data_IF_336145929024
#
_entry.id   IF_336145929024
#
_cell.length_a   1.000
_cell.length_b   1.000
_cell.length_c   1.000
_cell.angle_alpha   90.00
_cell.angle_beta   90.00
_cell.angle_gamma   90.00
#
_symmetry.space_group_name_H-M   'P 1'
#
loop_
_entity.id
_entity.type
_entity.pdbx_description
1 polymer ?
#
# COMPACT_ATOMS: atom_id res chain seq x y z
N UNK A 1 -2.33 12.67 2.37
CA UNK A 1 -2.12 11.52 1.91
C UNK A 1 -0.71 10.75 2.06
N UNK A 2 -0.50 9.46 1.94
CA UNK A 2 0.97 9.31 2.13
C UNK A 2 1.84 8.50 1.04
N UNK A 3 2.63 8.63 0.40
CA UNK A 3 3.80 8.37 -0.26
C UNK A 3 4.60 7.36 0.51
N UNK A 4 4.65 6.20 -0.16
CA UNK A 4 6.28 4.93 0.47
C UNK A 4 6.84 4.25 -0.68
N UNK A 5 8.37 5.11 -0.45
CA UNK A 5 8.93 4.20 -1.55
C UNK A 5 9.00 2.62 -0.73
N UNK A 6 8.71 2.17 -1.87
CA UNK A 6 8.46 0.42 -1.85
C UNK A 6 9.65 -0.45 -1.98
N UNK A 7 10.71 0.26 -2.06
CA UNK A 7 12.30 -0.19 -2.00
C UNK A 7 13.31 0.15 -1.19
N UNK A 8 13.15 2.10 -1.49
CA UNK A 8 13.63 2.43 -0.64
C UNK A 8 13.61 2.83 0.92
N UNK A 9 12.29 2.56 1.11
CA UNK A 9 11.80 2.71 2.39
C UNK A 9 11.24 4.13 2.82
N UNK A 10 11.82 5.09 2.45
CA UNK A 10 11.37 6.52 2.50
C UNK A 10 9.85 7.02 2.58
N UNK A 11 9.43 7.59 3.53
CA UNK A 11 7.65 7.98 4.08
C UNK A 11 7.57 9.56 3.28
N UNK A 12 7.00 10.04 2.55
CA UNK A 12 6.17 11.21 2.28
C UNK A 12 4.82 11.77 2.46
N UNK A 13 4.27 12.61 3.70
CA UNK A 13 3.07 12.80 4.39
C UNK A 13 3.13 14.21 3.16
N UNK A 14 1.61 13.91 2.65
CA UNK A 14 1.24 15.65 2.47
C UNK A 14 -0.23 16.14 2.86
N UNK A 15 -0.38 17.25 3.29
CA UNK A 15 -1.53 17.50 3.44
C UNK A 15 -1.88 18.71 2.48
N UNK A 16 -3.06 18.51 1.91
CA UNK A 16 -3.66 19.39 1.09
C UNK A 16 -5.01 19.72 1.38
N UNK A 17 -5.03 20.96 2.46
CA UNK A 17 -6.29 21.82 2.93
C UNK A 17 -7.49 20.74 3.67
N UNK A 18 -7.21 19.40 3.72
CA UNK A 18 -8.22 18.43 3.59
C UNK A 18 -9.11 17.92 2.59
N UNK A 19 -8.29 17.89 1.31
CA UNK A 19 -8.82 17.20 0.09
C UNK A 19 -8.30 15.70 -0.07
N UNK A 20 -9.20 15.61 -0.45
CA UNK A 20 -8.94 14.02 -1.69
C UNK A 20 -9.31 13.58 -2.84
N UNK A 21 -9.28 14.82 -3.02
CA UNK A 21 -9.30 14.87 -5.21
C UNK A 21 -8.48 14.22 -6.08
N UNK A 22 -8.40 14.23 -7.14
CA UNK A 22 -8.01 13.30 -7.69
C UNK A 22 -7.02 14.10 -8.10
N UNK A 23 -7.37 15.64 -8.25
CA UNK A 23 -6.08 16.64 -8.37
C UNK A 23 -4.94 16.80 -7.71
N UNK A 24 -4.84 16.20 -6.30
CA UNK A 24 -4.08 16.25 -5.23
C UNK A 24 -3.19 14.84 -5.57
N UNK A 25 -3.60 14.04 -5.83
CA UNK A 25 -3.21 12.53 -6.58
C UNK A 25 -2.36 12.61 -7.62
N UNK A 26 -2.90 13.48 -8.44
CA UNK A 26 -2.47 13.96 -9.69
C UNK A 26 -0.89 14.93 -9.64
N UNK A 27 -1.01 15.71 -9.06
CA UNK A 27 0.13 16.60 -7.82
C UNK A 27 1.04 15.57 -7.30
N UNK A 28 1.26 14.42 -7.03
CA UNK A 28 1.60 13.94 -6.21
C UNK A 28 2.29 12.56 -6.83
N UNK A 29 1.63 12.04 -7.83
CA UNK A 29 1.97 11.08 -8.60
C UNK A 29 2.11 11.25 -9.82
N UNK A 30 1.47 11.90 -10.88
CA UNK A 30 1.23 12.31 -11.67
C UNK A 30 2.94 12.44 -13.35
N UNK A 31 3.69 13.05 -12.46
CA UNK A 31 4.92 12.84 -13.28
C UNK A 31 5.94 11.57 -12.86
N UNK A 32 5.13 10.62 -11.75
CA UNK A 32 6.18 9.33 -11.73
C UNK A 32 5.96 8.58 -12.67
N UNK A 33 7.06 7.94 -13.25
CA UNK A 33 6.79 6.80 -14.17
C UNK A 33 7.56 5.61 -13.41
N UNK A 34 6.57 3.90 -12.77
CA UNK A 34 7.09 3.16 -12.90
C UNK A 34 5.64 2.35 -11.79
N UNK A 35 5.74 1.54 -11.10
CA UNK A 35 4.77 1.08 -10.43
C UNK A 35 3.98 1.60 -9.19
N UNK A 36 2.91 2.02 -9.53
CA UNK A 36 2.49 2.66 -8.15
C UNK A 36 1.02 1.37 -7.71
N UNK A 37 1.55 1.21 -6.02
CA UNK A 37 0.37 0.19 -5.54
C UNK A 37 -0.25 0.67 -4.64
N UNK A 38 -1.95 0.47 -4.67
CA UNK A 38 -2.75 1.28 -4.27
C UNK A 38 -3.73 0.26 -3.56
N UNK A 39 -4.68 0.63 -2.52
CA UNK A 39 -6.05 0.16 -1.68
C UNK A 39 -6.93 0.28 -2.72
N UNK A 40 -7.34 0.69 -4.07
CA UNK A 40 -8.06 0.78 -4.84
C UNK A 40 -9.33 1.40 -4.91
N UNK A 41 -8.80 2.69 -3.90
CA UNK A 41 -9.51 4.31 -4.33
C UNK A 41 -9.85 4.29 -5.40
N UNK A 42 -10.75 4.54 -5.73
CA UNK A 42 -11.42 5.26 -6.66
C UNK A 42 -10.65 6.71 -7.94
N UNK A 43 -10.24 7.16 -7.36
CA UNK A 43 -8.96 8.12 -7.44
C UNK A 43 -8.05 8.01 -8.30
N UNK A 44 -7.52 6.64 -7.91
CA UNK A 44 -6.50 6.37 -8.88
C UNK A 44 -6.57 5.43 -9.70
N UNK A 45 -8.19 5.32 -10.46
CA UNK A 45 -8.45 4.47 -11.61
C UNK A 45 -7.90 5.53 -12.87
N UNK A 46 -8.01 6.72 -13.03
CA UNK A 46 -7.57 7.65 -13.56
C UNK A 46 -5.56 7.99 -14.24
N UNK A 47 -5.31 6.73 -13.71
CA UNK A 47 -3.71 6.60 -13.76
C UNK A 47 -3.36 5.09 -14.20
N UNK A 48 -5.10 4.17 -14.50
CA UNK A 48 -4.74 3.03 -15.07
C UNK A 48 -4.01 2.70 -16.43
N UNK A 49 -4.50 3.52 -17.23
CA UNK A 49 -3.45 3.84 -18.40
C UNK A 49 -3.27 4.86 -18.53
N UNK A 50 -2.09 5.50 -17.87
CA UNK A 50 -1.32 6.33 -17.17
C UNK A 50 -0.38 5.92 -18.42
N UNK A 51 0.80 7.20 -19.34
CA UNK A 51 2.14 6.39 -19.87
C UNK A 51 3.05 6.21 -18.69
N UNK A 52 3.58 5.24 -18.84
CA UNK A 52 4.44 4.94 -18.34
C UNK A 52 4.47 4.55 -16.49
N UNK A 53 2.98 4.51 -16.25
CA UNK A 53 2.53 3.84 -15.15
C UNK A 53 1.70 2.56 -15.02
N UNK A 54 2.07 1.66 -13.96
CA UNK A 54 1.83 0.24 -14.17
C UNK A 54 1.31 0.38 -12.33
N UNK A 55 -0.30 0.44 -12.19
CA UNK A 55 -1.08 0.36 -11.23
C UNK A 55 -1.09 -0.87 -10.41
N UNK A 56 -0.80 -1.13 -9.51
CA UNK A 56 -0.80 -2.51 -8.71
C UNK A 56 -1.84 -2.52 -7.90
N UNK A 57 -2.73 -3.86 -7.30
CA UNK A 57 -3.16 -3.95 -6.53
C UNK A 57 -2.96 -4.36 -4.96
N UNK A 58 -4.16 -4.07 -4.11
CA UNK A 58 -3.61 -4.70 -2.79
C UNK A 58 -4.25 -5.86 -1.81
N UNK A 59 -3.65 -7.38 -2.00
CA UNK A 59 -4.11 -7.99 -1.84
C UNK A 59 -4.83 -7.66 -0.15
N UNK A 60 -4.33 -7.81 0.87
CA UNK A 60 -4.91 -7.07 2.15
C UNK A 60 -5.87 -6.41 2.04
N UNK A 61 -6.63 -5.92 0.99
CA UNK A 61 -7.82 -4.86 1.13
C UNK A 61 -9.03 -6.28 0.59
N UNK A 62 -8.40 -6.86 -0.33
CA UNK A 62 -9.23 -8.02 -0.88
C UNK A 62 -9.37 -9.06 0.25
N UNK A 63 -8.43 -9.70 0.90
CA UNK A 63 -8.49 -9.78 2.44
C UNK A 63 -9.39 -9.87 3.34
N UNK A 64 -9.55 -8.22 3.74
CA UNK A 64 -10.40 -7.55 4.41
C UNK A 64 -11.98 -7.79 4.01
N UNK A 65 -12.43 -7.43 2.59
CA UNK A 65 -13.44 -7.88 2.12
C UNK A 65 -13.94 -9.16 2.51
N UNK A 66 -13.85 -9.87 2.00
CA UNK A 66 -13.61 -11.56 2.93
C UNK A 66 -13.77 -12.08 3.80
N UNK A 67 -12.84 -11.31 4.45
CA UNK A 67 -13.37 -11.22 6.43
C UNK A 67 -14.54 -11.20 6.78
N UNK A 68 -15.01 -9.82 6.27
CA UNK A 68 -16.02 -8.68 6.73
C UNK A 68 -17.15 -9.88 6.08
N UNK A 69 -16.94 -10.76 4.64
CA UNK A 69 -18.40 -11.60 4.72
C UNK A 69 -18.44 -12.60 5.76
N UNK A 70 -17.41 -13.06 6.39
CA UNK A 70 -17.69 -14.19 7.28
C UNK A 70 -18.86 -14.33 8.23
N UNK A 71 -19.28 -13.44 8.82
CA UNK A 71 -20.64 -12.92 9.68
C UNK A 71 -22.03 -13.63 8.75
N UNK A 72 -22.24 -13.20 7.16
CA UNK A 72 -22.53 -13.73 6.71
C UNK A 72 -22.77 -14.85 5.77
N UNK A 73 -21.76 -15.29 5.22
CA UNK A 73 -21.17 -16.41 4.70
C UNK A 73 -19.68 -17.17 4.85
N UNK A 74 -19.66 -17.53 6.23
CA UNK A 74 -18.40 -18.37 6.42
C UNK A 74 -17.93 -18.90 5.79
N UNK A 75 -18.82 -20.13 4.96
CA UNK A 75 -18.11 -21.24 3.97
C UNK A 75 -17.68 -20.57 3.11
N UNK A 76 -17.74 -19.69 2.23
CA UNK A 76 -17.21 -19.12 0.93
C UNK A 76 -16.31 -18.20 1.28
N UNK A 77 -16.60 -17.39 2.44
CA UNK A 77 -15.53 -16.23 2.93
C UNK A 77 -14.05 -17.00 3.15
N UNK A 78 -14.44 -18.53 3.78
CA UNK A 78 -13.24 -19.31 4.63
C UNK A 78 -12.42 -19.44 2.98
N UNK A 79 -12.83 -20.18 2.22
CA UNK A 79 -12.65 -20.50 0.79
C UNK A 79 -11.72 -19.82 0.36
N UNK A 80 -12.58 -18.24 0.23
CA UNK A 80 -11.87 -17.14 -0.51
C UNK A 80 -10.31 -16.63 0.01
N UNK A 81 -9.94 -17.00 1.75
CA UNK A 81 -9.27 -16.41 2.80
C UNK A 81 -8.14 -17.51 2.64
N UNK A 82 -9.02 -18.58 2.35
CA UNK A 82 -7.49 -19.46 1.91
C UNK A 82 -6.68 -19.44 0.59
N UNK A 83 -7.56 -19.30 -0.43
CA UNK A 83 -6.86 -19.06 -1.52
C UNK A 83 -5.84 -17.83 -1.10
N UNK A 84 -5.90 -16.49 -0.47
CA UNK A 84 -5.53 -15.55 -0.42
C UNK A 84 -4.10 -15.72 0.48
N UNK A 85 -4.51 -16.56 1.61
CA UNK A 85 -3.24 -16.92 2.55
C UNK A 85 -2.57 -17.87 1.79
N UNK A 86 -2.76 -18.77 0.89
CA UNK A 86 -1.55 -19.29 0.21
C UNK A 86 -0.95 -18.32 -0.55
N UNK A 87 -0.95 -17.60 -0.84
CA UNK A 87 -0.40 -16.38 -1.39
C UNK A 87 0.55 -15.64 -1.20
N UNK A 88 0.19 -14.84 0.49
CA UNK A 88 0.91 -14.70 1.56
C UNK A 88 2.06 -15.66 2.36
N UNK A 89 1.71 -16.94 2.59
CA UNK A 89 2.50 -18.38 2.47
C UNK A 89 3.55 -18.17 1.65
N UNK A 90 3.46 -17.96 0.47
CA UNK A 90 4.57 -18.01 -0.51
C UNK A 90 5.28 -17.17 -0.45
N UNK A 91 5.28 -16.11 -0.10
CA UNK A 91 5.63 -14.40 0.16
C UNK A 91 6.31 -15.00 1.28
N UNK A 92 6.00 -15.54 2.40
CA UNK A 92 6.79 -15.43 3.76
C UNK A 92 8.25 -15.98 3.31
N UNK A 93 7.54 -17.41 2.54
CA UNK A 93 8.49 -18.34 2.80
C UNK A 93 9.59 -17.85 1.63
N UNK A 94 9.66 -17.02 0.83
CA UNK A 94 10.65 -16.02 -0.22
C UNK A 94 11.15 -15.21 0.62
N UNK A 95 10.65 -14.59 1.51
CA UNK A 95 10.98 -13.81 2.50
C UNK A 95 12.23 -14.25 3.55
N UNK A 96 12.03 -15.67 4.02
CA UNK A 96 12.83 -16.53 4.87
C UNK A 96 14.01 -16.77 4.27
N UNK A 97 13.71 -17.35 2.79
CA UNK A 97 15.17 -17.90 2.29
C UNK A 97 15.47 -16.60 1.68
N UNK A 98 15.23 -15.26 1.55
CA UNK A 98 16.13 -13.99 1.30
C UNK A 98 16.06 -14.03 -0.12
N UNK A 99 15.34 -14.32 -0.64
CA UNK A 99 15.40 -14.83 -2.26
C UNK A 99 15.96 -13.22 -2.72
N UNK A 100 16.87 -13.45 -4.14
CA UNK A 100 16.39 -11.82 -4.95
C UNK A 100 15.24 -12.03 -5.59
N UNK A 101 15.31 -10.41 -6.06
CA UNK A 101 13.99 -10.11 -6.74
C UNK A 101 13.80 -10.85 -8.17
N UNK A 102 14.72 -11.40 -9.02
CA UNK A 102 14.67 -12.67 -10.32
C UNK A 102 14.05 -13.93 -9.56
N UNK A 103 14.53 -14.36 -8.41
CA UNK A 103 14.32 -15.53 -7.75
C UNK A 103 12.41 -15.50 -7.47
N UNK A 104 12.49 -14.34 -6.55
CA UNK A 104 10.79 -14.23 -6.23
C UNK A 104 10.18 -13.40 -7.20
N UNK A 105 10.18 -13.33 -8.83
CA UNK A 105 9.55 -13.32 -9.75
C UNK A 105 9.33 -14.28 -10.23
N UNK A 106 10.51 -15.19 -10.79
CA UNK A 106 10.12 -16.53 -11.29
C UNK A 106 9.37 -17.63 -10.40
N UNK A 107 9.43 -17.66 -9.11
CA UNK A 107 8.56 -18.43 -8.00
C UNK A 107 7.42 -17.83 -8.32
N UNK A 108 6.87 -16.36 -8.08
CA UNK A 108 5.46 -16.13 -8.56
C UNK A 108 5.20 -16.49 -9.66
N UNK A 109 5.45 -16.43 -10.68
CA UNK A 109 5.32 -16.56 -11.91
C UNK A 109 4.60 -18.40 -11.86
N UNK A 110 5.77 -18.87 -11.52
CA UNK A 110 5.74 -20.65 -11.08
C UNK A 110 4.11 -20.76 -9.95
N UNK A 111 4.47 -20.38 -9.09
CA UNK A 111 3.20 -20.99 -8.07
C UNK A 111 2.34 -19.83 -7.79
N UNK A 112 2.56 -18.74 -7.75
CA UNK A 112 1.63 -17.43 -7.35
C UNK A 112 0.14 -17.53 -8.32
N UNK A 113 0.79 -17.36 -9.58
CA UNK A 113 0.19 -17.06 -10.32
C UNK A 113 -1.31 -18.29 -10.52
N UNK A 114 -0.66 -19.77 -10.61
CA UNK A 114 -1.99 -20.32 -10.89
C UNK A 114 -3.05 -20.63 -9.67
N UNK A 115 -2.39 -19.93 -8.29
CA UNK A 115 -3.62 -19.62 -7.42
C UNK A 115 -4.49 -19.04 -7.83
N UNK A 116 -3.59 -17.68 -8.25
CA UNK A 116 -4.47 -16.19 -8.90
C UNK A 116 -6.10 -17.24 -9.84
N UNK A 117 -5.16 -18.07 -10.79
CA UNK A 117 -6.17 -17.97 -11.45
C UNK A 117 -7.42 -19.34 -11.19
N UNK A 118 -6.59 -19.98 -10.28
CA UNK A 118 -8.07 -21.05 -9.26
C UNK A 118 -9.03 -20.24 -8.51
N UNK A 119 -8.19 -19.33 -7.89
CA UNK A 119 -9.03 -18.08 -7.30
C UNK A 119 -10.00 -17.57 -8.25
N UNK A 120 -9.57 -16.96 -9.29
CA UNK A 120 -10.86 -16.26 -10.46
C UNK A 120 -11.60 -17.57 -10.53
N UNK A 121 -11.30 -18.66 -10.81
CA UNK A 121 -11.93 -20.13 -11.50
C UNK A 121 -13.15 -20.06 -10.23
N UNK A 122 -12.58 -20.06 -9.01
CA UNK A 122 -13.78 -20.30 -8.06
C UNK A 122 -14.82 -18.84 -7.71
N UNK A 123 -14.00 -17.99 -7.70
CA UNK A 123 -15.21 -17.16 -8.15
C UNK A 123 -16.45 -16.95 -9.16
N UNK A 124 -15.88 -17.61 -10.35
CA UNK A 124 -17.03 -17.62 -10.92
C UNK A 124 -17.85 -18.44 -10.78
N UNK A 125 -17.40 -19.64 -10.22
CA UNK A 125 -18.51 -20.76 -9.66
C UNK A 125 -19.58 -20.07 -8.75
N UNK A 126 -18.65 -19.22 -7.96
CA UNK A 126 -20.02 -18.98 -6.44
C UNK A 126 -20.78 -18.01 -7.26
N UNK A 127 -20.26 -16.60 -7.80
CA UNK A 127 -20.48 -15.20 -7.69
C UNK A 127 -22.25 -15.44 -8.09
N UNK A 128 -22.79 -16.39 -8.79
CA UNK A 128 -24.24 -16.33 -8.80
C UNK A 128 -24.89 -16.41 -7.76
N UNK A 129 -23.99 -17.11 -6.81
CA UNK A 129 -25.33 -17.59 -5.38
C UNK A 129 -25.39 -16.22 -4.59
N UNK A 130 -24.33 -15.08 -5.28
CA UNK A 130 -25.07 -13.75 -3.50
C UNK A 130 -25.42 -12.82 -4.92
N UNK A 131 -26.16 -11.97 -3.91
CA UNK A 131 -26.83 -10.59 -4.06
C UNK A 131 -25.41 -9.80 -4.45
N UNK A 132 -25.37 -8.67 -5.36
CA UNK A 132 -24.56 -8.03 -5.71
C UNK A 132 -23.96 -6.99 -4.19
N UNK A 133 -25.40 -6.61 -3.55
CA UNK A 133 -25.26 -5.74 -2.10
C UNK A 133 -24.82 -6.01 -1.00
N UNK A 134 -24.48 -8.09 -1.25
CA UNK A 134 -24.21 -8.88 0.39
C UNK A 134 -22.79 -8.71 0.74
N UNK A 135 -22.64 -8.49 1.20
CA UNK A 135 -20.70 -8.85 1.71
C UNK A 135 -19.82 -9.61 1.02
N UNK A 136 -20.78 -10.94 0.97
CA UNK A 136 -19.84 -11.55 -0.12
C UNK A 136 -19.96 -10.98 -1.52
N UNK A 137 -21.15 -10.94 -1.94
CA UNK A 137 -20.85 -10.05 -3.49
C UNK A 137 -19.95 -8.75 -3.41
N UNK A 138 -20.00 -8.12 -2.64
CA UNK A 138 -19.44 -6.61 -2.47
C UNK A 138 -17.70 -7.50 -2.93
N UNK A 139 -17.52 -8.11 -1.82
CA UNK A 139 -16.14 -8.34 -2.06
C UNK A 139 -15.86 -9.34 -3.12
N UNK A 140 -16.95 -10.22 -3.62
CA UNK A 140 -16.34 -10.52 -5.35
C UNK A 140 -15.94 -9.40 -6.34
N UNK A 141 -17.20 -9.03 -6.40
CA UNK A 141 -17.25 -7.64 -7.56
C UNK A 141 -16.02 -7.08 -7.41
N UNK A 142 -15.31 -6.40 -5.83
CA UNK A 142 -14.45 -5.40 -5.64
C UNK A 142 -13.38 -6.48 -5.76
N UNK A 143 -13.01 -7.83 -5.69
CA UNK A 143 -11.61 -8.32 -6.29
C UNK A 143 -11.76 -8.67 -7.51
N UNK A 144 -12.98 -8.63 -8.36
CA UNK A 144 -12.88 -8.65 -10.05
C UNK A 144 -12.83 -7.39 -10.76
N UNK A 145 -13.16 -6.20 -9.64
CA UNK A 145 -12.73 -4.91 -10.21
C UNK A 145 -11.03 -4.73 -10.40
N UNK A 146 -10.57 -5.67 -9.19
CA UNK A 146 -8.84 -5.37 -9.22
C UNK A 146 -8.07 -6.01 -9.55
N UNK A 147 -8.85 -7.73 -10.42
CA UNK A 147 -7.89 -8.39 -10.10
C UNK A 147 -6.51 -8.46 -11.58
N UNK A 148 -6.83 -7.54 -12.64
CA UNK A 148 -5.56 -7.20 -13.00
C UNK A 148 -4.60 -6.74 -12.89
N UNK A 149 -4.96 -5.73 -11.66
CA UNK A 149 -4.10 -5.17 -10.56
C UNK A 149 -3.45 -5.71 -10.04
N UNK A 150 -4.36 -6.34 -9.08
CA UNK A 150 -4.22 -7.62 -7.85
C UNK A 150 -2.82 -8.66 -8.65
N UNK A 151 -3.02 -9.10 -9.69
CA UNK A 151 -1.96 -10.01 -10.61
C UNK A 151 -1.03 -9.42 -10.92
N UNK A 152 -0.47 -8.00 -11.52
CA UNK A 152 0.98 -7.54 -11.29
C UNK A 152 1.33 -7.78 -10.45
N UNK A 153 1.62 -7.63 -8.90
CA UNK A 153 2.92 -7.77 -8.22
C UNK A 153 3.58 -8.86 -8.79
N UNK A 154 2.83 -9.92 -9.26
CA UNK A 154 4.30 -11.40 -9.98
C UNK A 154 4.82 -10.46 -11.18
N UNK A 155 4.84 -9.94 -11.35
CA UNK A 155 5.57 -9.17 -12.76
C UNK A 155 7.50 -8.68 -11.99
N UNK A 156 7.40 -8.32 -10.87
CA UNK A 156 8.56 -8.17 -10.18
C UNK A 156 8.74 -8.23 -9.23
N UNK A 157 9.75 -9.17 -8.76
CA UNK A 157 10.15 -9.79 -7.55
C UNK A 157 10.82 -8.10 -6.22
N UNK A 158 10.48 -6.93 -6.72
CA UNK A 158 10.46 -5.62 -5.80
C UNK A 158 9.12 -5.22 -5.58
N UNK A 159 8.41 -5.50 -6.18
CA UNK A 159 6.38 -5.40 -5.87
C UNK A 159 6.39 -5.99 -4.33
N UNK A 160 5.26 -5.56 -4.20
CA UNK A 160 4.72 -6.08 -2.30
C UNK A 160 3.26 -6.96 -2.81
N UNK A 161 3.09 -7.48 -2.08
CA UNK A 161 1.83 -8.45 -2.48
C UNK A 161 0.26 -7.01 -2.19
N UNK A 162 0.63 -6.36 -0.66
CA UNK A 162 0.00 -5.17 -0.42
C UNK A 162 0.82 -3.96 0.15
N UNK A 163 -0.10 -3.12 0.59
CA UNK A 163 0.01 -2.01 0.65
C UNK A 163 0.56 -1.54 2.17
N UNK A 164 0.53 -2.65 2.94
CA UNK A 164 0.57 -2.82 4.41
C UNK A 164 1.89 -1.58 4.51
N UNK A 165 3.02 -1.38 4.26
CA UNK A 165 4.55 -0.59 3.97
C UNK A 165 3.60 1.15 4.76
N UNK A 166 3.08 1.19 3.83
CA UNK A 166 2.58 2.63 3.60
C UNK A 166 1.44 2.39 4.79
N UNK A 167 0.69 1.65 5.22
CA UNK A 167 -0.27 1.79 6.15
C UNK A 167 0.12 1.64 7.72
N UNK A 168 0.92 0.94 7.45
CA UNK A 168 2.05 1.16 9.12
C UNK A 168 2.62 2.24 9.20
N UNK A 169 3.11 2.93 7.90
CA UNK A 169 3.75 4.46 8.16
C UNK A 169 2.69 5.42 8.52
N UNK A 170 1.48 5.37 8.22
CA UNK A 170 0.62 6.41 8.90
C UNK A 170 0.12 6.00 10.12
N UNK A 171 0.18 4.73 10.60
CA UNK A 171 -0.03 4.80 12.07
C UNK A 171 -0.17 5.57 13.61
N UNK A 172 1.83 6.43 13.20
CA UNK A 172 1.60 7.30 14.18
C UNK A 172 0.98 8.42 14.06
N UNK A 173 1.04 8.90 12.95
CA UNK A 173 0.10 9.87 13.02
C UNK A 173 -1.56 9.85 13.35
N UNK A 174 -2.02 8.48 13.09
CA UNK A 174 -3.22 8.39 13.17
C UNK A 174 -3.33 8.18 14.47
N UNK A 175 -2.42 7.93 15.81
CA UNK A 175 -2.62 8.13 16.59
C UNK A 175 -2.61 9.37 17.70
N UNK A 176 -1.38 9.58 16.93
CA UNK A 176 -1.32 11.14 17.50
C UNK A 176 -2.63 12.13 17.43
N UNK A 177 -2.98 11.85 16.25
CA UNK A 177 -4.80 12.27 16.03
C UNK A 177 -5.68 12.12 16.81
N UNK A 178 -5.59 10.94 17.69
CA UNK A 178 -6.52 10.71 19.07
C UNK A 178 -6.00 11.78 20.35
N UNK A 179 -4.70 11.32 20.56
CA UNK A 179 -4.28 12.37 21.74
C UNK A 179 -4.35 14.28 21.47
N UNK A 180 -3.98 14.70 19.96
CA UNK A 180 -3.57 16.10 20.18
C UNK A 180 -5.22 16.98 19.31
N UNK A 181 -5.62 15.79 18.90
CA UNK A 181 -7.19 16.13 18.15
C UNK A 181 -7.20 16.92 17.08
N UNK A 182 -6.63 17.81 16.24
CA UNK A 182 -5.94 19.02 15.52
C UNK A 182 -5.44 19.88 15.68
N UNK A 183 -4.63 20.14 14.38
CA UNK A 183 -3.28 21.06 14.69
C UNK A 183 -2.67 22.53 14.57
N UNK A 184 -4.26 22.76 15.14
CA UNK A 184 -4.47 24.80 15.43
C UNK A 184 -4.66 25.27 13.85
N UNK A 185 -4.09 25.11 13.06
CA UNK A 185 -4.33 25.90 11.73
C UNK A 185 -3.89 24.86 10.00
N UNK A 186 -3.55 25.13 8.82
CA UNK A 186 -3.25 25.03 7.78
C UNK A 186 -1.87 24.04 7.82
N UNK A 187 -1.88 25.89 8.01
CA UNK A 187 0.02 25.87 8.14
C UNK A 187 0.62 24.75 9.05
N UNK A 188 0.00 24.59 10.18
CA UNK A 188 0.68 23.95 11.61
C UNK A 188 0.51 22.42 10.66
N UNK A 189 -0.69 21.97 9.94
CA UNK A 189 -0.46 20.75 9.48
C UNK A 189 -0.05 20.35 8.34
N UNK A 190 0.56 21.51 7.46
CA UNK A 190 1.79 21.20 6.50
C UNK A 190 3.01 21.17 7.42
N UNK A 191 4.08 21.74 7.79
CA UNK A 191 4.45 21.59 9.30
C UNK A 191 4.18 20.12 9.51
N UNK A 192 3.53 19.59 10.17
CA UNK A 192 3.34 18.37 11.16
C UNK A 192 3.56 17.29 10.15
N UNK A 193 2.80 17.17 8.28
CA UNK A 193 3.08 16.45 7.43
C UNK A 193 4.53 16.16 7.24
N UNK A 194 5.24 17.27 7.44
CA UNK A 194 7.06 17.31 7.00
C UNK A 194 7.82 16.76 8.06
N UNK A 195 7.12 16.69 9.20
CA UNK A 195 8.03 16.28 10.83
C UNK A 195 7.72 14.79 10.83
N UNK A 196 6.43 14.54 9.96
CA UNK A 196 6.05 12.91 10.34
C UNK A 196 6.77 12.35 8.67
N UNK A 197 7.05 13.02 7.32
CA UNK A 197 7.52 12.74 6.52
C UNK A 197 9.11 12.19 7.09
N UNK A 198 10.15 12.80 7.80
CA UNK A 198 11.23 12.78 8.24
C UNK A 198 11.19 11.40 9.17
N UNK A 199 10.69 12.01 10.08
CA UNK A 199 10.55 10.84 11.75
C UNK A 199 9.84 9.54 10.84
N UNK A 200 9.31 9.44 9.73
CA UNK A 200 9.15 7.82 9.00
C UNK A 200 9.92 7.35 8.57
N UNK A 201 10.66 8.40 7.84
CA UNK A 201 11.67 7.80 6.77
C UNK A 201 12.85 7.22 7.79
N UNK A 202 13.02 7.74 8.91
CA UNK A 202 14.11 7.42 9.95
C UNK A 202 13.82 6.35 10.58
N UNK A 203 12.41 6.01 10.79
CA UNK A 203 12.23 4.53 11.22
C UNK A 203 12.15 3.42 10.20
N UNK A 204 12.01 4.22 8.75
CA UNK A 204 12.46 3.34 7.61
C UNK A 204 13.18 2.47 7.50
N UNK A 205 14.48 3.43 7.98
CA UNK A 205 15.80 3.18 7.67
C UNK A 205 16.93 2.39 8.94
N UNK A 206 15.32 2.62 10.27
CA UNK A 206 16.11 2.39 11.42
C UNK A 206 17.43 3.17 12.37
N UNK A 207 16.82 4.06 11.89
CA UNK A 207 17.67 5.70 12.30
C UNK A 207 17.26 6.18 13.33
N UNK A 208 17.62 6.53 14.09
CA UNK A 208 17.31 6.90 16.09
C UNK A 208 16.83 8.61 15.37
N UNK A 209 15.69 8.92 15.89
CA UNK A 209 14.60 9.97 15.60
C UNK A 209 15.59 11.24 16.46
N UNK A 210 15.98 10.89 17.30
CA UNK A 210 16.77 11.82 18.42
C UNK A 210 18.44 11.99 17.54
N UNK A 211 19.17 11.77 18.13
CA UNK A 211 20.40 11.41 17.17
C UNK A 211 20.23 11.94 16.15
N UNK A 212 19.78 11.69 14.68
CA UNK A 212 19.04 12.63 13.71
C UNK A 212 18.85 13.98 13.78
N UNK A 213 17.88 14.07 14.84
CA UNK A 213 17.36 15.61 14.68
C UNK A 213 18.51 16.28 15.52
N UNK A 214 18.81 15.60 16.60
CA UNK A 214 20.02 16.84 17.49
C UNK A 214 21.16 16.94 16.35
N UNK A 215 21.41 16.32 15.34
CA UNK A 215 22.51 16.22 14.84
C UNK A 215 22.04 17.40 13.40
N UNK A 216 20.92 17.02 12.98
CA UNK A 216 20.15 17.71 11.74
C UNK A 216 20.21 19.09 12.39
N UNK A 217 19.58 19.50 13.73
CA UNK A 217 19.79 21.53 14.54
C UNK A 217 20.88 21.57 14.69
N UNK A 218 21.96 21.35 14.68
CA UNK A 218 23.74 21.29 15.01
C UNK A 218 24.39 21.85 13.15
N UNK A 219 23.95 21.35 12.67
CA UNK A 219 24.43 21.29 11.23
C UNK A 219 23.36 22.48 10.05
N UNK A 220 22.05 22.49 10.12
CA UNK A 220 21.87 23.08 9.87
C UNK A 220 22.02 24.87 9.46
N UNK A 221 22.64 25.56 10.83
CA UNK A 221 22.86 26.61 10.23
C UNK A 221 24.08 26.97 9.14
N UNK A 222 24.95 25.69 8.96
CA UNK A 222 26.08 25.75 8.34
C UNK A 222 25.93 24.88 6.89
N UNK A 223 25.03 23.68 6.76
CA UNK A 223 25.39 22.80 5.84
C UNK A 223 24.39 23.86 4.59
N UNK A 224 25.29 23.74 3.33
CA UNK A 224 24.56 24.25 2.35
C UNK A 224 24.03 23.34 0.94
N UNK A 225 24.02 21.87 1.46
CA UNK A 225 23.61 20.97 1.04
C UNK A 225 21.99 20.14 1.97
N UNK A 226 20.60 20.65 2.06
CA UNK A 226 20.02 20.39 3.11
C UNK A 226 19.88 18.70 2.42
N UNK A 227 20.07 18.52 1.33
CA UNK A 227 19.95 16.84 1.19
C UNK A 227 21.03 15.89 2.00
N UNK A 228 22.01 16.55 2.30
CA UNK A 228 22.24 16.09 3.17
C UNK A 228 22.09 15.71 4.66
N UNK A 229 21.22 16.40 4.92
CA UNK A 229 20.18 16.45 6.59
C UNK A 229 19.23 15.33 6.40
N UNK A 230 19.08 14.92 5.43
CA UNK A 230 17.78 13.94 5.02
C UNK A 230 17.63 12.63 5.71
N UNK A 231 17.02 11.79 6.37
CA UNK A 231 17.09 10.30 7.09
C UNK A 231 17.66 9.81 5.60
#
# INVERSE_FOLDING_TARGET
WAVRDAVGGSVYFHYDMGSRSGETAVKLIGKYRGAVQTDGYEVYESFENAPGKRMIGCWAHVRRKFVEALDEDRKHASEAIVYISKLYKLEAEMKEAKLKPDAIKERREKEAYPIIQDFEKWMNTVAGNFAPRSRMGKAIVYTYSLLPRLSRYILDGRYNIDNNGVENAIRPLALGRKNYLFCGNHDAAVRAAIIYSLFASCKAHDIDIRNWLEDTLKRIPTEKDITMLLP
#
